data_IF_898293709812
#
_entry.id   IF_898293709812
#
_cell.length_a   1.000
_cell.length_b   1.000
_cell.length_c   1.000
_cell.angle_alpha   90.00
_cell.angle_beta   90.00
_cell.angle_gamma   90.00
#
_symmetry.space_group_name_H-M   'P 1'
#
loop_
_entity.id
_entity.type
_entity.pdbx_description
1 polymer ?
#
# COMPACT_ATOMS: atom_id res chain seq x y z
N UNK A 1 -10.45 -5.72 -19.48
CA UNK A 1 -11.32 -4.54 -18.05
C UNK A 1 -10.08 -4.71 -17.18
N UNK A 2 -10.01 -3.30 -15.80
CA UNK A 2 -8.89 -3.07 -15.01
C UNK A 2 -10.01 -4.10 -13.65
N UNK A 3 -9.38 -4.88 -13.33
CA UNK A 3 -9.35 -6.06 -12.51
C UNK A 3 -9.28 -4.81 -11.29
N UNK A 4 -9.63 -4.43 -9.89
CA UNK A 4 -8.98 -3.58 -8.17
C UNK A 4 -9.51 -4.80 -7.25
N UNK A 5 -8.69 -4.70 -6.93
CA UNK A 5 -8.86 -4.94 -4.90
C UNK A 5 -9.00 -3.61 -4.43
N UNK A 6 -9.72 -4.06 -3.78
CA UNK A 6 -10.39 -2.93 -2.72
C UNK A 6 -9.97 -2.91 -1.20
N UNK A 7 -9.36 -2.67 -0.36
CA UNK A 7 -9.24 -2.39 1.32
C UNK A 7 -9.43 -1.43 2.36
N UNK A 8 -10.27 -1.64 3.10
CA UNK A 8 -10.10 -0.40 4.36
C UNK A 8 -8.87 -0.34 5.00
N UNK A 9 -8.37 0.69 5.16
CA UNK A 9 -7.18 1.14 5.80
C UNK A 9 -7.70 1.20 7.15
N UNK A 10 -6.51 0.99 8.02
CA UNK A 10 -6.62 1.65 9.71
C UNK A 10 -5.25 2.45 9.77
N UNK A 11 -4.39 2.06 9.62
CA UNK A 11 -3.25 3.58 9.63
C UNK A 11 -3.13 3.84 7.44
N UNK A 12 -2.76 5.31 8.50
CA UNK A 12 -1.59 5.55 6.92
C UNK A 12 -0.49 6.63 7.66
N UNK A 13 0.37 6.21 8.00
CA UNK A 13 1.80 6.49 7.87
C UNK A 13 2.86 6.52 6.56
N UNK A 14 2.42 6.09 5.58
CA UNK A 14 3.21 5.89 4.41
C UNK A 14 4.34 5.19 4.53
N UNK A 15 4.50 3.93 5.72
CA UNK A 15 5.06 2.87 5.46
C UNK A 15 4.48 1.89 4.74
N UNK A 16 3.17 1.47 4.78
CA UNK A 16 2.64 -0.06 3.73
C UNK A 16 1.44 0.64 3.45
N UNK A 17 1.12 1.40 2.53
CA UNK A 17 1.51 1.84 1.20
C UNK A 17 2.68 2.34 1.68
N UNK A 18 4.04 2.36 0.89
CA UNK A 18 4.99 3.54 0.74
C UNK A 18 5.05 4.19 -0.71
N UNK A 19 4.87 5.50 -0.80
CA UNK A 19 4.21 6.40 -2.00
C UNK A 19 5.58 6.89 -2.18
N UNK A 20 7.06 7.07 -1.42
CA UNK A 20 8.42 7.43 -1.29
C UNK A 20 8.99 6.85 -2.59
N UNK A 21 10.03 8.10 -3.30
CA UNK A 21 10.95 7.76 -4.14
C UNK A 21 10.24 7.12 -5.80
N UNK A 22 9.22 7.75 -5.87
CA UNK A 22 8.84 7.78 -7.25
C UNK A 22 8.19 6.11 -7.57
N UNK A 23 7.95 5.54 -6.94
CA UNK A 23 7.20 3.67 -6.61
C UNK A 23 6.45 3.81 -5.63
N UNK A 24 5.41 3.08 -5.26
CA UNK A 24 4.28 2.83 -4.22
C UNK A 24 4.65 1.45 -3.75
N UNK A 25 5.27 1.70 -3.09
CA UNK A 25 5.65 -0.15 -2.28
C UNK A 25 4.31 -0.64 -1.43
N UNK A 26 4.52 -1.79 -1.42
CA UNK A 26 3.41 -2.31 -0.25
C UNK A 26 4.15 -4.03 -0.11
N UNK A 27 5.29 -3.78 1.31
CA UNK A 27 5.84 -4.59 1.63
C UNK A 27 5.21 -5.81 2.97
N UNK A 28 4.48 -4.97 3.83
CA UNK A 28 4.24 -5.18 5.15
C UNK A 28 2.80 -5.81 4.94
N UNK A 29 1.75 -4.79 4.76
CA UNK A 29 0.16 -5.09 4.52
C UNK A 29 -0.23 -5.79 3.44
N UNK A 30 -1.02 -6.33 4.05
CA UNK A 30 -2.34 -7.44 3.29
C UNK A 30 -1.79 -8.56 2.48
N UNK A 31 -0.90 -9.31 3.37
CA UNK A 31 -0.33 -10.39 3.34
C UNK A 31 -0.74 -11.30 2.24
N UNK A 32 -2.37 -11.42 2.45
CA UNK A 32 -3.01 -12.71 1.20
C UNK A 32 -3.69 -11.93 0.01
N UNK A 33 -3.55 -10.51 0.15
CA UNK A 33 -3.98 -9.71 -1.61
C UNK A 33 -2.68 -9.61 -1.98
N UNK A 34 -0.99 -9.58 -1.38
CA UNK A 34 -0.28 -9.41 -2.10
C UNK A 34 0.01 -10.93 -2.90
N UNK A 35 -0.16 -12.13 -2.11
CA UNK A 35 0.09 -13.35 -2.62
C UNK A 35 -0.90 -13.78 -3.87
N UNK A 36 -2.02 -13.00 -4.36
CA UNK A 36 -3.12 -13.49 -5.19
C UNK A 36 -3.04 -12.53 -6.08
N UNK A 37 -2.59 -11.27 -5.97
CA UNK A 37 -2.95 -10.19 -7.29
C UNK A 37 -1.54 -10.30 -8.14
N UNK A 38 -1.81 -9.95 -9.29
CA UNK A 38 -1.19 -10.55 -10.83
C UNK A 38 -0.40 -8.74 -11.20
N UNK A 39 0.59 -8.74 -11.75
CA UNK A 39 1.04 -7.85 -12.68
C UNK A 39 -0.43 -6.97 -13.49
N UNK A 40 -0.49 -5.87 -13.68
CA UNK A 40 -1.75 -5.19 -14.50
C UNK A 40 -2.73 -5.19 -13.61
N UNK A 41 -2.94 -5.56 -12.47
CA UNK A 41 -3.85 -5.93 -11.69
C UNK A 41 -4.32 -4.77 -10.34
N UNK A 42 -5.12 -3.69 -10.17
CA UNK A 42 -4.85 -2.38 -9.64
C UNK A 42 -5.37 -2.49 -7.92
N UNK A 43 -4.49 -1.93 -6.81
CA UNK A 43 -5.14 -2.07 -5.48
C UNK A 43 -5.44 -0.58 -5.14
N UNK A 44 -6.59 -0.97 -4.32
CA UNK A 44 -6.89 0.63 -3.31
C UNK A 44 -7.46 0.45 -1.91
N UNK A 45 -6.59 1.35 -1.32
CA UNK A 45 -7.10 1.54 0.12
C UNK A 45 -7.86 2.49 0.34
N UNK A 46 -8.59 2.41 1.07
CA UNK A 46 -10.07 3.23 1.86
C UNK A 46 -9.55 3.59 3.64
N UNK A 47 -10.17 4.47 3.46
CA UNK A 47 -10.48 5.40 4.88
C UNK A 47 -11.64 4.23 5.41
N UNK A 48 -11.67 4.48 6.92
CA UNK A 48 -12.55 3.69 7.66
C UNK A 48 -12.78 3.76 9.12
N UNK A 49 -13.50 3.52 9.87
CA UNK A 49 -13.97 4.35 11.40
C UNK A 49 -12.42 3.76 12.18
N UNK A 50 -11.90 3.19 11.88
CA UNK A 50 -10.47 3.06 12.77
C UNK A 50 -9.32 4.04 12.39
N UNK A 51 -9.63 4.30 10.71
CA UNK A 51 -8.04 5.89 10.63
C UNK A 51 -8.36 7.12 11.48
N UNK A 52 -7.48 7.53 12.38
CA UNK A 52 -7.34 8.62 13.29
C UNK A 52 -7.38 9.59 13.00
N UNK A 53 -7.42 10.13 12.33
CA UNK A 53 -7.10 11.03 11.23
C UNK A 53 -8.04 11.44 10.42
N UNK A 54 -8.73 10.60 9.73
CA UNK A 54 -10.26 11.06 9.05
C UNK A 54 -10.90 9.17 9.35
N UNK A 55 -11.22 9.34 10.12
CA UNK A 55 -12.75 8.31 9.79
C UNK A 55 -13.64 8.45 9.37
N UNK A 56 -14.26 7.37 8.75
CA UNK A 56 -15.29 7.44 7.60
C UNK A 56 -16.48 6.30 8.29
N UNK A 57 -17.34 6.68 8.30
CA UNK A 57 -18.45 5.53 8.69
C UNK A 57 -18.29 4.82 7.32
N UNK A 58 -19.53 3.47 7.53
CA UNK A 58 -19.88 2.73 6.63
C UNK A 58 -20.48 2.95 5.51
N UNK A 59 -20.12 3.18 4.12
CA UNK A 59 -20.80 3.84 3.20
C UNK A 59 -20.05 4.95 2.65
N UNK A 60 -19.24 5.80 3.13
CA UNK A 60 -18.63 7.22 3.14
C UNK A 60 -16.95 7.39 3.14
N UNK A 61 -16.50 6.01 3.01
CA UNK A 61 -15.35 5.48 2.83
C UNK A 61 -14.88 6.27 1.38
N UNK A 62 -13.48 7.39 1.86
CA UNK A 62 -12.64 7.82 0.76
C UNK A 62 -11.70 7.36 0.46
N UNK A 63 -10.58 7.53 -0.73
CA UNK A 63 -10.03 6.79 -1.26
C UNK A 63 -8.32 7.83 -0.75
N UNK A 64 -7.82 6.73 0.23
CA UNK A 64 -6.26 7.22 0.33
C UNK A 64 -5.43 7.05 -0.45
N UNK A 65 -5.21 5.90 -1.73
CA UNK A 65 -4.24 5.50 -2.44
C UNK A 65 -5.30 4.60 -3.64
N UNK A 66 -4.96 4.73 -4.65
CA UNK A 66 -4.68 3.44 -5.83
C UNK A 66 -3.49 3.58 -6.63
N UNK A 67 -2.82 2.17 -6.73
CA UNK A 67 -1.96 2.11 -7.47
C UNK A 67 -2.08 0.37 -8.38
N UNK A 68 -1.61 0.64 -9.76
CA UNK A 68 -1.52 -0.60 -10.23
C UNK A 68 0.18 -1.30 -10.47
N UNK A 69 -0.42 -3.03 -9.79
CA UNK A 69 1.07 -3.31 -9.50
C UNK A 69 1.98 -3.56 -11.26
N UNK A 70 2.65 -2.90 -11.27
CA UNK A 70 3.62 -3.22 -11.75
C UNK A 70 4.78 -4.40 -11.93
N UNK A 71 5.23 -4.52 -10.99
CA UNK A 71 5.96 -5.82 -10.55
C UNK A 71 5.38 -6.53 -8.91
N UNK A 72 5.61 -7.89 -8.99
CA UNK A 72 5.49 -8.68 -7.81
C UNK A 72 6.86 -9.41 -7.32
N UNK A 73 7.78 -9.04 -6.52
CA UNK A 73 9.20 -9.14 -6.32
C UNK A 73 8.83 -10.00 -5.45
N UNK A 74 9.83 -10.88 -4.66
CA UNK A 74 9.87 -11.66 -3.36
C UNK A 74 10.65 -10.43 -2.81
N UNK A 75 10.80 -10.79 -1.02
CA UNK A 75 11.11 -10.01 -0.25
C UNK A 75 13.26 -9.69 -0.81
N UNK A 76 13.58 -10.95 -0.97
CA UNK A 76 15.20 -10.50 -1.42
C UNK A 76 15.60 -10.01 -2.93
N UNK A 77 14.86 -9.94 -3.66
CA UNK A 77 14.12 -9.07 -5.15
C UNK A 77 14.65 -7.61 -4.51
N UNK A 78 13.74 -7.27 -3.39
CA UNK A 78 13.10 -6.16 -2.98
C UNK A 78 13.95 -5.73 -2.34
N UNK A 79 14.83 -6.62 -1.61
CA UNK A 79 15.81 -5.64 -0.77
C UNK A 79 17.04 -5.05 -1.48
N UNK A 80 17.32 -5.86 -2.56
CA UNK A 80 18.63 -5.34 -3.09
C UNK A 80 18.02 -4.21 -4.57
N UNK A 81 16.80 -4.06 -5.09
CA UNK A 81 16.28 -3.55 -6.31
C UNK A 81 16.08 -2.21 -5.39
N UNK A 82 15.79 -1.52 -4.42
CA UNK A 82 15.34 -0.97 -3.94
C UNK A 82 15.86 -0.35 -2.19
N UNK A 83 17.14 -0.39 -2.62
CA UNK A 83 17.93 0.19 -1.22
C UNK A 83 17.32 1.25 -0.71
N UNK A 84 16.81 2.68 -1.14
CA UNK A 84 16.38 3.61 -0.82
C UNK A 84 14.89 3.49 -0.16
N UNK A 85 14.21 2.05 -0.17
CA UNK A 85 13.35 1.76 0.71
C UNK A 85 13.96 1.03 1.95
N UNK A 86 14.76 1.21 2.22
CA UNK A 86 15.38 0.42 3.44
C UNK A 86 14.89 1.56 4.65
N UNK A 87 14.35 0.94 5.70
CA UNK A 87 14.09 2.16 6.80
C UNK A 87 15.41 2.72 7.78
N UNK A 88 15.77 3.96 8.19
CA UNK A 88 16.23 4.10 9.16
C UNK A 88 15.45 4.97 10.19
N UNK A 89 15.83 4.07 11.49
CA UNK A 89 15.23 3.97 12.97
C UNK A 89 15.58 5.46 13.13
N UNK A 90 15.11 6.58 12.92
CA UNK A 90 14.77 8.11 13.82
C UNK A 90 13.32 8.54 14.03
N UNK A 91 13.50 9.19 15.08
CA UNK A 91 11.91 10.04 14.86
C UNK A 91 11.89 11.41 13.70
N UNK A 92 12.80 11.91 13.54
CA UNK A 92 13.13 12.88 12.75
C UNK A 92 11.84 12.59 11.44
N UNK A 93 11.25 13.40 11.62
CA UNK A 93 10.00 13.12 10.33
C UNK A 93 10.27 13.65 8.61
N UNK A 94 11.91 14.41 8.65
CA UNK A 94 11.74 15.01 7.51
C UNK A 94 13.25 13.96 6.22
N UNK A 95 13.40 12.81 7.31
CA UNK A 95 14.32 11.70 6.43
C UNK A 95 13.38 11.00 6.14
N UNK A 96 13.01 11.14 4.80
CA UNK A 96 12.64 9.74 4.06
C UNK A 96 12.73 8.66 4.40
N UNK A 97 13.30 8.34 4.59
CA UNK A 97 13.66 6.88 4.62
C UNK A 97 13.74 6.39 6.36
N UNK A 98 12.96 7.41 7.10
CA UNK A 98 12.16 6.88 8.04
C UNK A 98 10.81 6.11 7.61
N UNK A 99 10.52 6.18 6.99
CA UNK A 99 9.33 5.21 6.42
C UNK A 99 9.78 4.35 5.39
N UNK A 100 10.53 4.06 5.07
CA UNK A 100 11.07 2.47 4.13
C UNK A 100 10.50 1.53 4.90
N UNK A 101 9.54 0.76 3.65
CA UNK A 101 8.91 -0.60 4.20
C UNK A 101 9.76 -2.01 3.54
N UNK A 102 11.27 -1.75 2.93
CA UNK A 102 12.40 -2.67 2.72
C UNK A 102 13.06 -2.56 3.99
N UNK A 103 12.37 -3.65 4.99
CA UNK A 103 12.82 -3.46 6.59
C UNK A 103 13.08 -5.55 6.43
N UNK A 104 13.28 -6.52 5.69
CA UNK A 104 13.79 -7.50 5.75
C UNK A 104 14.88 -7.57 5.31
N UNK A 105 15.70 -7.97 5.79
CA UNK A 105 17.11 -7.98 4.72
C UNK A 105 17.32 -9.74 4.91
N UNK A 106 17.47 -10.07 3.94
CA UNK A 106 18.22 -11.46 3.28
C UNK A 106 19.44 -12.12 4.47
N UNK A 107 18.98 -12.98 5.49
CA UNK A 107 19.96 -13.61 5.86
C UNK A 107 19.88 -15.34 5.84
N UNK A 108 20.88 -16.12 5.51
CA UNK A 108 20.37 -17.41 5.39
C UNK A 108 20.82 -17.85 6.63
N UNK A 109 21.18 -17.40 8.35
CA UNK A 109 21.36 -17.90 9.19
C UNK A 109 20.25 -17.51 10.18
N UNK A 110 19.07 -16.83 10.01
CA UNK A 110 17.93 -16.52 10.19
C UNK A 110 16.90 -17.74 9.77
N UNK A 111 16.12 -17.86 10.96
CA UNK A 111 14.89 -19.23 10.57
C UNK A 111 14.11 -19.25 9.66
N UNK A 112 13.56 -18.07 9.36
CA UNK A 112 12.36 -17.55 8.24
C UNK A 112 13.66 -17.06 6.67
N UNK A 113 15.23 -17.19 6.98
CA UNK A 113 15.71 -16.43 5.94
C UNK A 113 15.98 -14.66 5.97
N UNK A 114 15.82 -13.96 6.94
CA UNK A 114 15.05 -12.57 6.89
C UNK A 114 15.92 -12.00 8.34
N UNK A 115 16.26 -10.59 8.58
CA UNK A 115 16.38 -10.47 10.03
C UNK A 115 15.98 -8.93 9.29
N UNK A 116 15.14 -8.57 10.69
CA UNK A 116 14.08 -7.46 10.80
C UNK A 116 14.77 -6.09 10.74
N UNK A 117 15.23 -5.22 9.71
CA UNK A 117 16.23 -3.80 10.80
C UNK A 117 14.94 -3.03 11.54
N UNK A 118 15.79 -2.77 12.35
CA UNK A 118 15.37 -1.38 13.35
C UNK A 118 14.40 -0.58 12.60
N UNK A 119 13.54 -0.62 13.00
CA UNK A 119 12.59 0.60 12.33
C UNK A 119 11.61 0.96 13.42
N UNK A 120 10.98 2.38 13.17
CA UNK A 120 9.67 2.56 14.50
C UNK A 120 8.62 1.94 14.30
N UNK A 121 8.21 1.23 13.32
CA UNK A 121 6.71 1.08 12.64
C UNK A 121 6.56 -0.04 13.15
N UNK A 122 7.34 -1.40 12.55
CA UNK A 122 7.11 -2.46 12.96
C UNK A 122 7.56 -3.21 14.03
N UNK A 123 7.48 -4.11 14.96
CA UNK A 123 8.65 -4.73 15.70
C UNK A 123 8.39 -6.18 15.10
N UNK A 124 9.09 -7.11 16.36
CA UNK A 124 9.40 -8.45 15.75
C UNK A 124 8.07 -9.18 15.55
N UNK A 125 6.97 -9.23 16.38
CA UNK A 125 5.78 -9.28 16.61
C UNK A 125 4.72 -9.41 15.47
N UNK A 126 4.92 -8.38 14.56
CA UNK A 126 4.80 -8.26 13.14
C UNK A 126 5.26 -9.26 12.13
N UNK A 127 6.48 -9.65 11.74
CA UNK A 127 7.74 -10.27 11.17
C UNK A 127 6.89 -11.86 10.42
N UNK A 128 6.82 -12.54 11.29
CA UNK A 128 5.93 -13.36 10.50
C UNK A 128 4.46 -13.43 9.74
N UNK A 129 3.42 -12.08 10.25
CA UNK A 129 2.21 -11.82 9.46
C UNK A 129 3.00 -11.19 7.83
N UNK A 130 4.04 -10.37 8.12
CA UNK A 130 4.30 -9.69 6.80
C UNK A 130 5.23 -10.73 5.93
N UNK A 131 5.92 -11.54 6.49
CA UNK A 131 6.79 -12.10 5.80
C UNK A 131 5.75 -13.55 4.81
N UNK A 132 4.53 -13.61 5.79
CA UNK A 132 3.41 -14.33 5.02
C UNK A 132 2.83 -13.99 3.61
N UNK A 133 3.22 -12.93 3.32
CA UNK A 133 2.55 -12.33 1.77
C UNK A 133 3.79 -12.64 1.02
N UNK A 134 4.82 -13.30 1.48
CA UNK A 134 5.70 -14.25 0.36
C UNK A 134 6.45 -12.53 -0.66
N UNK A 135 5.48 -11.51 -1.08
CA UNK A 135 6.11 -10.83 -1.94
C UNK A 135 5.57 -9.74 -1.85
N UNK A 136 6.45 -8.50 -2.44
CA UNK A 136 6.23 -7.27 -2.19
C UNK A 136 5.68 -6.69 -3.58
N UNK A 137 4.63 -5.80 -3.43
CA UNK A 137 3.75 -4.89 -4.89
C UNK A 137 4.85 -3.81 -4.89
N UNK A 138 4.93 -3.86 -6.18
CA UNK A 138 5.62 -2.39 -6.78
C UNK A 138 4.71 -2.07 -7.94
N UNK A 139 4.66 -0.62 -7.63
CA UNK A 139 3.72 0.18 -8.46
C UNK A 139 4.34 1.55 -8.61
N UNK A 140 4.60 1.37 -10.07
CA UNK A 140 4.62 2.34 -10.58
C UNK A 140 3.57 3.34 -11.24
N UNK A 141 3.24 3.30 -11.35
CA UNK A 141 1.58 3.86 -11.70
C UNK A 141 0.64 3.76 -10.05
N UNK A 142 0.69 5.24 -9.51
CA UNK A 142 0.16 5.15 -8.21
C UNK A 142 -0.65 6.33 -7.93
N UNK A 143 -1.30 6.67 -7.20
CA UNK A 143 -1.75 8.42 -6.99
C UNK A 143 -2.16 7.72 -5.48
N UNK A 144 -1.66 8.59 -4.62
CA UNK A 144 -1.29 8.74 -3.11
C UNK A 144 -2.13 9.83 -2.58
N UNK A 145 -3.27 10.32 -2.02
CA UNK A 145 -3.78 11.62 -1.31
C UNK A 145 -3.50 11.31 0.10
N UNK A 146 -3.38 10.07 1.20
CA UNK A 146 -3.06 10.17 2.04
C UNK A 146 -4.70 10.26 2.83
N UNK A 147 -4.31 9.91 4.03
CA UNK A 147 -5.77 10.05 5.27
C UNK A 147 -5.94 11.58 5.52
N UNK A 148 -5.26 12.43 5.31
CA UNK A 148 -5.49 13.45 5.78
C UNK A 148 -6.29 14.46 4.46
N UNK A 149 -5.92 14.05 3.10
CA UNK A 149 -6.98 14.27 2.37
C UNK A 149 -7.21 13.79 1.15
N UNK A 150 -8.16 12.50 1.34
CA UNK A 150 -8.56 11.60 0.87
C UNK A 150 -9.24 11.93 -0.37
N UNK A 151 -9.55 11.26 -1.48
CA UNK A 151 -10.30 11.91 -2.27
C UNK A 151 -11.72 11.11 -2.58
N UNK A 152 -12.61 12.11 -2.44
CA UNK A 152 -14.37 11.54 -2.38
C UNK A 152 -14.43 11.34 -3.96
N UNK A 153 -15.29 9.96 -3.95
CA UNK A 153 -15.42 9.15 -5.01
C UNK A 153 -17.11 9.56 -5.19
N UNK A 154 -17.46 9.83 -6.38
CA UNK A 154 -18.63 10.22 -7.29
C UNK A 154 -19.81 8.40 -6.67
N UNK A 155 -20.82 8.43 -6.28
CA UNK A 155 -21.73 7.37 -6.22
C UNK A 155 -21.54 6.38 -7.33
N UNK A 156 -21.78 7.01 -8.72
CA UNK A 156 -21.66 6.45 -9.86
C UNK A 156 -20.17 5.59 -10.49
N UNK A 157 -19.41 6.40 -9.83
CA UNK A 157 -18.03 6.01 -10.07
C UNK A 157 -17.51 4.91 -8.74
N UNK A 158 -18.62 4.57 -7.70
CA UNK A 158 -17.83 3.86 -6.82
C UNK A 158 -17.50 2.25 -6.95
N UNK A 159 -16.11 2.03 -6.87
CA UNK A 159 -16.15 0.43 -7.17
C UNK A 159 -16.65 -0.71 -5.80
N UNK A 160 -16.85 -1.64 -6.07
CA UNK A 160 -16.65 -2.53 -4.38
C UNK A 160 -15.54 -2.22 -3.34
N UNK A 161 -16.26 -2.07 -2.32
CA UNK A 161 -15.71 -1.43 -0.84
C UNK A 161 -15.96 -2.17 -0.11
N UNK A 162 -15.00 -3.29 0.78
CA UNK A 162 -15.44 -3.70 2.35
C UNK A 162 -16.34 -3.25 2.89
N UNK A 163 -17.31 -3.19 3.11
CA UNK A 163 -18.24 -3.44 4.47
C UNK A 163 -17.50 -3.26 5.83
N UNK A 164 -16.60 -4.47 6.09
CA UNK A 164 -15.61 -4.79 7.56
C UNK A 164 -14.70 -4.69 6.40
N UNK A 165 -13.67 -5.34 7.91
CA UNK A 165 -11.90 -5.25 7.56
C UNK A 165 -11.99 -6.82 6.79
N UNK A 166 -11.94 -6.91 5.53
CA UNK A 166 -11.57 -8.36 5.05
C UNK A 166 -9.88 -8.56 5.03
N UNK A 167 -9.69 -9.94 4.87
CA UNK A 167 -8.31 -10.76 4.86
C UNK A 167 -7.92 -10.18 3.54
N UNK A 168 -8.81 -10.66 2.22
CA UNK A 168 -8.80 -11.02 0.35
C UNK A 168 -9.00 -9.21 0.43
N UNK A 169 -9.61 -8.19 0.99
CA UNK A 169 -10.18 -7.30 0.22
C UNK A 169 -11.15 -7.57 -0.15
N UNK A 170 -11.77 -7.10 -1.17
CA UNK A 170 -13.15 -6.73 -2.30
C UNK A 170 -12.50 -6.32 -3.70
N UNK A 171 -13.53 -7.71 -4.98
CA UNK A 171 -12.65 -6.93 -5.84
C UNK A 171 -13.82 -6.64 -7.13
N UNK A 172 -13.51 -5.73 -7.92
CA UNK A 172 -13.98 -5.10 -8.67
C UNK A 172 -13.70 -5.41 -10.40
N UNK A 173 -14.24 -6.52 -11.44
CA UNK A 173 -14.13 -6.80 -11.91
C UNK A 173 -13.74 -6.08 -12.99
N UNK A 174 -14.21 -5.01 -13.43
CA UNK A 174 -14.09 -3.52 -14.47
C UNK A 174 -14.28 -2.64 -13.35
N UNK A 175 -13.25 -1.97 -13.18
CA UNK A 175 -12.45 -0.52 -12.48
C UNK A 175 -12.19 0.63 -13.60
N UNK A 176 -12.76 0.30 -14.55
CA UNK A 176 -12.08 1.31 -15.51
C UNK A 176 -12.66 2.52 -15.64
N UNK A 177 -13.92 2.70 -15.67
CA UNK A 177 -14.59 4.10 -15.14
C UNK A 177 -13.95 4.68 -13.57
N UNK A 178 -13.53 3.78 -12.67
CA UNK A 178 -12.96 4.29 -11.56
C UNK A 178 -11.58 5.22 -11.61
N UNK A 179 -11.25 4.09 -12.76
CA UNK A 179 -9.09 4.56 -12.37
C UNK A 179 -9.38 5.88 -13.21
N UNK A 180 -10.12 5.75 -14.43
CA UNK A 180 -10.13 6.96 -15.49
C UNK A 180 -10.20 7.98 -14.49
N UNK A 181 -11.27 8.28 -13.58
CA UNK A 181 -11.56 8.84 -12.75
C UNK A 181 -10.46 9.52 -11.69
N UNK A 182 -9.78 8.84 -11.46
CA UNK A 182 -8.45 8.82 -10.24
C UNK A 182 -7.36 9.86 -11.04
N UNK A 183 -7.68 9.08 -12.11
CA UNK A 183 -6.17 9.68 -13.36
C UNK A 183 -6.84 11.11 -13.56
N UNK A 184 -7.89 11.72 -13.67
CA UNK A 184 -8.04 13.10 -13.97
C UNK A 184 -7.83 13.91 -12.85
N UNK A 185 -7.63 13.61 -11.15
CA UNK A 185 -7.52 13.87 -9.67
C UNK A 185 -5.97 14.01 -9.80
N UNK A 186 -5.04 13.82 -10.64
CA UNK A 186 -3.50 13.75 -10.20
C UNK A 186 -3.05 15.08 -9.05
N UNK A 187 -4.11 15.92 -9.69
CA UNK A 187 -3.76 17.70 -9.02
C UNK A 187 -3.83 17.26 -7.40
N UNK A 188 -4.94 16.22 -7.19
CA UNK A 188 -5.14 16.28 -5.66
C UNK A 188 -4.19 15.34 -4.91
N UNK A 189 -3.39 14.48 -5.45
CA UNK A 189 -2.52 13.71 -5.39
C UNK A 189 -1.32 13.88 -4.22
N UNK A 190 -1.35 14.00 -2.97
CA UNK A 190 0.40 14.38 -2.07
C UNK A 190 1.18 13.67 -3.13
N UNK A 191 1.67 12.52 -3.34
CA UNK A 191 2.50 11.68 -4.40
C UNK A 191 2.07 11.36 -5.03
N UNK A 192 2.72 11.20 -6.29
CA UNK A 192 2.18 10.41 -7.77
C UNK A 192 3.70 10.51 -8.48
N UNK A 193 3.60 9.40 -9.34
CA UNK A 193 4.89 9.30 -10.30
C UNK A 193 3.83 8.77 -12.06
N UNK A 194 2.67 8.83 -12.19
CA UNK A 194 2.11 8.72 -13.49
C UNK A 194 2.15 10.03 -13.96
N UNK A 195 2.41 10.03 -15.31
CA UNK A 195 2.79 10.88 -16.60
C UNK A 195 1.14 11.33 -16.74
#
# INVERSE_FOLDING_TARGET
>A
MEKLYSYKMTHDNRFAPNPLFGVLTLATCKPYMRLNMKEGEWIAGWTSARIVHSPTEQGQEKLVYLAKVTHKLTFEEYWEQYPQKRSVCTDDKNVLERYGDNIYQPDASAEDGFIQMPNIHHGTDKKAKDLKGKYVLVCEEFYYFSCLSPLEIPSDLRPNVPKVRTRYGTITEDASAFVNYVRLHTKQCKYTDAI
#
